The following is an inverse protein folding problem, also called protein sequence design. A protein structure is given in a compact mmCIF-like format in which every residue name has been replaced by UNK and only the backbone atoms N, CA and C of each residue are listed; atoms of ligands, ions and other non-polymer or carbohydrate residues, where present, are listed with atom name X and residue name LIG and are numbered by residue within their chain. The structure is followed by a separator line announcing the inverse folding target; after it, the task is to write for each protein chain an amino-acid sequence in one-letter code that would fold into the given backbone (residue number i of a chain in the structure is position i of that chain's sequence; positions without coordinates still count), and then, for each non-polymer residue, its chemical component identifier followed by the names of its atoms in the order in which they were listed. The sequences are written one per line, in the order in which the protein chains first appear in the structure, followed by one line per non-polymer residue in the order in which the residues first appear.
data_IF_429062871463
#
_entry.id   IF_429062871463
#
_cell.length_a   1.000
_cell.length_b   1.000
_cell.length_c   1.000
_cell.angle_alpha   90.00
_cell.angle_beta   90.00
_cell.angle_gamma   90.00
#
_symmetry.space_group_name_H-M   'P 1'
#
loop_
_entity.id
_entity.type
_entity.pdbx_description
1 polymer ?
#
# COMPACT_ATOMS: atom_id res chain seq x y z
N UNK A 1 23.93 -60.77 42.85
CA UNK A 1 23.35 -61.05 43.52
C UNK A 1 22.90 -60.41 45.03
N UNK A 2 21.97 -59.76 44.84
CA UNK A 2 21.23 -59.28 46.60
C UNK A 2 22.20 -59.62 47.70
N UNK A 3 22.41 -58.08 48.44
CA UNK A 3 22.40 -58.04 49.41
C UNK A 3 22.39 -56.33 49.78
N UNK A 4 20.86 -56.21 50.91
CA UNK A 4 20.10 -55.19 50.81
C UNK A 4 20.33 -55.02 52.55
N UNK A 5 20.64 -54.65 53.12
CA UNK A 5 20.70 -53.75 54.34
C UNK A 5 20.67 -52.18 54.83
N UNK A 6 19.17 -52.09 55.36
CA UNK A 6 18.90 -51.46 56.46
C UNK A 6 19.12 -50.31 57.07
N UNK A 7 18.69 -49.30 56.85
CA UNK A 7 18.28 -48.46 58.31
C UNK A 7 19.14 -48.02 59.37
N UNK A 8 19.36 -46.37 59.59
CA UNK A 8 18.69 -45.87 60.59
C UNK A 8 18.91 -44.26 60.65
N UNK A 9 17.79 -43.67 60.82
CA UNK A 9 17.61 -42.45 60.86
C UNK A 9 17.93 -41.80 62.35
N UNK A 10 18.83 -40.95 62.59
CA UNK A 10 18.44 -39.79 63.73
C UNK A 10 18.22 -38.78 63.16
N UNK A 11 17.33 -37.74 64.03
CA UNK A 11 16.76 -37.06 63.57
C UNK A 11 18.15 -35.10 64.25
N UNK A 12 18.11 -34.76 63.65
CA UNK A 12 18.62 -33.62 64.78
C UNK A 12 18.79 -32.38 63.49
N UNK A 13 17.29 -31.70 64.08
CA UNK A 13 17.03 -30.01 63.47
C UNK A 13 17.02 -29.20 64.67
N UNK A 14 17.44 -27.43 64.52
CA UNK A 14 17.00 -27.01 63.66
C UNK A 14 18.14 -25.63 63.63
N UNK A 15 17.70 -24.91 62.55
CA UNK A 15 17.96 -23.95 62.42
C UNK A 15 19.11 -23.09 61.02
N UNK A 16 18.73 -23.00 60.04
CA UNK A 16 18.80 -21.19 59.14
C UNK A 16 18.50 -21.47 57.30
N UNK A 17 17.66 -20.65 57.42
CA UNK A 17 16.87 -19.84 55.99
C UNK A 17 16.98 -20.79 55.08
N UNK A 18 16.33 -21.19 54.05
CA UNK A 18 16.19 -22.12 52.96
C UNK A 18 16.51 -20.65 51.95
N UNK A 19 17.07 -20.34 51.12
CA UNK A 19 17.19 -19.75 50.08
C UNK A 19 16.66 -20.61 49.37
N UNK A 20 15.62 -20.08 48.70
CA UNK A 20 14.63 -20.38 48.15
C UNK A 20 15.50 -19.61 46.30
N UNK A 21 15.84 -20.38 45.90
CA UNK A 21 16.26 -20.11 44.17
C UNK A 21 15.26 -19.99 43.72
N UNK A 22 14.11 -19.01 43.43
CA UNK A 22 13.69 -18.89 42.46
C UNK A 22 13.89 -19.10 41.10
N UNK A 23 14.39 -20.12 40.58
CA UNK A 23 14.39 -20.58 39.04
C UNK A 23 13.14 -19.76 38.16
N UNK A 24 12.93 -18.72 38.33
CA UNK A 24 11.61 -17.82 37.59
C UNK A 24 12.42 -18.53 35.89
N UNK A 25 11.48 -19.58 35.59
CA UNK A 25 11.47 -20.43 34.64
C UNK A 25 10.26 -19.10 33.42
N UNK A 26 11.19 -17.90 33.34
CA UNK A 26 10.31 -17.03 32.41
C UNK A 26 9.55 -18.34 31.38
N UNK A 27 8.41 -18.87 31.24
CA UNK A 27 7.59 -18.78 30.60
C UNK A 27 7.44 -17.75 29.72
N UNK A 28 8.68 -18.15 28.27
CA UNK A 28 7.96 -17.95 27.16
C UNK A 28 7.21 -18.18 26.78
N UNK A 29 5.66 -17.14 27.22
CA UNK A 29 4.59 -17.06 26.60
C UNK A 29 4.92 -16.24 25.27
N UNK A 30 4.94 -17.69 24.05
CA UNK A 30 4.97 -17.20 23.08
C UNK A 30 3.87 -16.82 22.70
N UNK A 31 3.61 -15.73 21.39
CA UNK A 31 2.38 -15.38 20.89
C UNK A 31 1.42 -16.08 20.90
N UNK A 32 0.38 -15.52 21.97
CA UNK A 32 -1.22 -16.19 22.44
C UNK A 32 -1.70 -16.51 20.87
N UNK A 33 -1.61 -18.12 20.46
CA UNK A 33 -2.74 -17.91 19.38
C UNK A 33 -4.33 -17.68 19.11
N UNK A 34 -4.10 -16.56 18.98
CA UNK A 34 -5.64 -16.09 18.75
C UNK A 34 -6.51 -17.09 18.79
N UNK A 35 -7.58 -17.41 19.18
CA UNK A 35 -8.21 -18.19 18.37
C UNK A 35 -9.00 -17.78 17.19
N UNK A 36 -9.04 -17.77 16.59
CA UNK A 36 -9.79 -17.30 15.18
C UNK A 36 -11.40 -17.68 15.19
N UNK A 37 -11.42 -16.20 15.34
CA UNK A 37 -13.42 -16.31 15.51
C UNK A 37 -14.40 -16.73 14.35
N UNK A 38 -15.47 -17.86 14.56
CA UNK A 38 -15.44 -18.77 14.10
C UNK A 38 -16.24 -18.04 12.01
N UNK A 39 -16.90 -16.61 12.60
CA UNK A 39 -16.87 -15.62 11.30
C UNK A 39 -16.04 -15.55 10.07
N UNK A 40 -14.43 -15.78 10.48
CA UNK A 40 -13.46 -15.12 10.17
C UNK A 40 -12.71 -16.31 9.35
N UNK A 41 -13.33 -17.69 9.43
CA UNK A 41 -12.96 -18.72 8.87
C UNK A 41 -13.84 -18.81 7.21
N UNK A 42 -12.90 -19.07 6.31
CA UNK A 42 -13.13 -19.12 5.06
C UNK A 42 -14.30 -20.18 4.85
N UNK A 43 -14.93 -20.10 3.84
CA UNK A 43 -16.26 -20.88 3.59
C UNK A 43 -16.04 -20.56 2.18
N UNK A 44 -17.08 -21.91 1.04
CA UNK A 44 -17.05 -21.53 -0.08
C UNK A 44 -15.81 -21.45 -0.76
N UNK A 45 -16.28 -21.31 -2.19
CA UNK A 45 -15.11 -22.24 -3.44
C UNK A 45 -14.16 -20.53 -3.80
N UNK A 46 -14.18 -19.47 -3.22
CA UNK A 46 -13.26 -18.22 -3.45
C UNK A 46 -13.78 -17.52 -4.28
N UNK A 47 -15.39 -17.20 -4.34
CA UNK A 47 -16.34 -16.55 -5.02
C UNK A 47 -16.71 -15.29 -4.33
N UNK A 48 -17.92 -14.67 -5.34
CA UNK A 48 -17.72 -13.46 -4.57
C UNK A 48 -18.64 -13.41 -3.27
N UNK A 49 -19.71 -14.59 -3.14
CA UNK A 49 -20.53 -14.84 -2.45
C UNK A 49 -19.89 -15.75 -1.58
N UNK A 50 -18.48 -16.29 -1.33
CA UNK A 50 -17.59 -16.62 -0.72
C UNK A 50 -17.38 -16.05 0.86
N UNK A 51 -16.94 -16.70 2.20
CA UNK A 51 -15.80 -15.92 2.95
C UNK A 51 -14.50 -16.43 2.65
N UNK A 52 -14.30 -15.32 2.89
CA UNK A 52 -12.25 -14.83 2.98
C UNK A 52 -11.64 -15.32 3.88
N UNK A 53 -12.58 -14.89 5.18
CA UNK A 53 -11.86 -14.24 6.57
C UNK A 53 -10.98 -12.79 5.98
N UNK A 54 -11.32 -12.21 5.40
CA UNK A 54 -10.39 -11.11 5.25
C UNK A 54 -11.51 -10.29 5.37
N UNK A 55 -11.06 -8.99 6.71
CA UNK A 55 -12.35 -7.77 6.81
C UNK A 55 -11.05 -6.73 6.53
N UNK A 56 -10.80 -6.11 5.44
CA UNK A 56 -9.75 -4.94 5.26
C UNK A 56 -10.63 -3.53 5.24
N UNK A 57 -9.95 -2.46 5.82
CA UNK A 57 -10.13 -1.02 5.87
C UNK A 57 -9.23 -0.76 4.86
N UNK A 58 -9.64 -0.45 3.99
CA UNK A 58 -8.88 0.31 2.89
C UNK A 58 -9.32 2.02 2.50
N UNK A 59 -8.22 2.29 3.28
CA UNK A 59 -8.22 3.73 2.70
C UNK A 59 -7.52 4.74 1.46
N UNK A 60 -8.02 5.58 0.85
CA UNK A 60 -8.38 6.03 -0.45
C UNK A 60 -8.43 4.80 -1.35
N UNK A 61 -9.84 4.40 -1.10
CA UNK A 61 -10.67 3.30 -1.72
C UNK A 61 -11.25 3.87 -3.07
N UNK A 62 -11.56 5.17 -2.94
CA UNK A 62 -12.41 6.29 -3.87
C UNK A 62 -11.19 6.48 -4.99
N UNK A 63 -9.84 6.15 -4.58
CA UNK A 63 -8.99 6.90 -5.95
C UNK A 63 -8.59 5.78 -7.02
N UNK A 64 -8.19 5.57 -7.49
CA UNK A 64 -7.35 4.90 -8.59
C UNK A 64 -6.91 3.52 -8.72
N UNK A 65 -6.35 3.66 -7.76
CA UNK A 65 -5.56 2.02 -7.11
C UNK A 65 -7.19 1.41 -5.78
N UNK A 66 -7.62 1.75 -5.46
CA UNK A 66 -8.32 1.53 -4.35
C UNK A 66 -9.61 1.36 -5.00
N UNK A 67 -10.37 1.49 -6.05
CA UNK A 67 -11.06 0.86 -6.42
C UNK A 67 -10.51 -0.73 -7.16
N UNK A 68 -9.89 -0.59 -7.49
CA UNK A 68 -9.11 -1.95 -8.16
C UNK A 68 -8.95 -3.17 -6.58
N UNK A 69 -8.56 -2.29 -5.79
CA UNK A 69 -8.36 -3.33 -4.31
C UNK A 69 -9.68 -4.19 -3.48
N UNK A 70 -10.08 -2.88 -4.03
CA UNK A 70 -11.82 -3.26 -3.25
C UNK A 70 -12.53 -4.32 -4.46
N UNK A 71 -12.42 -4.32 -5.73
CA UNK A 71 -12.73 -5.16 -6.76
C UNK A 71 -12.28 -6.65 -6.56
N UNK A 72 -10.69 -6.44 -6.21
CA UNK A 72 -10.21 -7.75 -6.14
C UNK A 72 -10.76 -8.64 -5.11
N UNK A 73 -10.49 -7.31 -3.51
CA UNK A 73 -10.89 -8.42 -2.22
C UNK A 73 -12.62 -8.52 -2.26
N UNK A 74 -13.50 -7.65 -3.19
CA UNK A 74 -15.04 -8.45 -3.38
C UNK A 74 -14.91 -9.39 -3.71
N UNK A 75 -14.32 -9.49 -5.14
CA UNK A 75 -14.31 -11.04 -6.17
C UNK A 75 -14.03 -12.43 -5.36
N UNK A 76 -13.42 -12.00 -3.90
CA UNK A 76 -12.86 -13.42 -3.14
C UNK A 76 -13.95 -13.18 -1.75
N UNK A 77 -14.93 -12.44 -2.13
CA UNK A 77 -16.06 -12.57 -0.55
C UNK A 77 -15.40 -11.73 0.48
N UNK A 78 -14.60 -11.31 0.30
CA UNK A 78 -14.04 -10.69 1.65
C UNK A 78 -14.68 -9.36 2.43
N UNK A 79 -15.31 -9.03 3.25
CA UNK A 79 -15.13 -8.02 3.68
C UNK A 79 -14.64 -6.93 4.02
N UNK A 80 -15.03 -5.81 2.92
CA UNK A 80 -14.67 -4.42 2.86
C UNK A 80 -14.81 -3.59 3.36
N UNK A 81 -14.43 -2.30 4.55
CA UNK A 81 -15.04 -1.20 5.04
C UNK A 81 -13.98 -0.64 4.15
N UNK A 82 -14.92 0.71 3.85
CA UNK A 82 -14.63 1.66 3.30
C UNK A 82 -14.93 3.14 3.27
N UNK A 83 -13.69 3.50 4.60
CA UNK A 83 -13.57 4.87 4.88
C UNK A 83 -13.40 5.58 3.74
N UNK A 84 -14.37 6.66 3.24
CA UNK A 84 -14.57 7.76 2.49
C UNK A 84 -14.85 9.11 2.64
N UNK A 85 -14.23 10.18 2.40
CA UNK A 85 -14.71 11.71 2.76
C UNK A 85 -15.00 11.97 1.76
N UNK A 86 -15.31 11.83 0.22
CA UNK A 86 -15.88 12.39 -0.57
C UNK A 86 -17.51 12.31 -0.53
N UNK A 87 -18.38 12.79 -1.47
CA UNK A 87 -19.73 12.32 -1.66
C UNK A 87 -20.02 11.08 -1.63
N UNK A 88 -21.14 10.58 -1.22
CA UNK A 88 -21.67 9.20 -1.39
C UNK A 88 -21.88 9.24 -3.18
N UNK A 89 -21.85 10.05 -3.81
CA UNK A 89 -21.83 9.72 -5.24
C UNK A 89 -20.77 9.61 -5.83
N UNK A 90 -19.42 9.48 -5.31
CA UNK A 90 -18.51 9.22 -6.00
C UNK A 90 -17.90 7.88 -5.50
N UNK A 91 -18.36 7.34 -4.42
CA UNK A 91 -18.55 5.86 -4.23
C UNK A 91 -19.53 4.85 -4.72
N UNK A 92 -20.24 5.24 -5.16
CA UNK A 92 -21.50 4.32 -6.15
C UNK A 92 -20.97 3.36 -7.11
N UNK A 93 -19.77 3.63 -7.65
CA UNK A 93 -19.20 2.45 -8.24
C UNK A 93 -18.41 1.22 -7.68
N UNK A 94 -17.85 1.86 -6.53
CA UNK A 94 -17.31 0.34 -5.55
C UNK A 94 -18.94 -0.49 -5.26
N UNK A 95 -20.15 0.36 -5.16
CA UNK A 95 -21.41 -0.37 -4.64
C UNK A 95 -21.00 -1.97 -5.53
N UNK A 96 -21.25 -2.32 -6.38
CA UNK A 96 -21.61 -3.32 -7.10
C UNK A 96 -20.18 -4.24 -7.08
N UNK A 97 -18.85 -3.82 -6.47
CA UNK A 97 -17.82 -4.95 -6.57
C UNK A 97 -18.10 -5.78 -5.12
N UNK A 98 -18.50 -5.34 -4.92
CA UNK A 98 -19.17 -6.73 -3.31
C UNK A 98 -20.62 -6.99 -3.05
N UNK A 99 -20.86 -8.81 -2.56
CA UNK A 99 -22.04 -8.82 -1.98
C UNK A 99 -22.39 -8.06 -1.33
N UNK A 100 -23.70 -8.74 -0.30
CA UNK A 100 -24.49 -7.85 0.41
C UNK A 100 -23.82 -8.03 1.60
N UNK A 101 -23.46 -6.90 2.44
CA UNK A 101 -22.93 -6.92 3.97
C UNK A 101 -21.67 -6.88 3.58
N UNK A 102 -20.48 -7.48 2.56
CA UNK A 102 -19.58 -7.10 2.52
C UNK A 102 -19.03 -5.53 2.65
N UNK A 103 -19.52 -4.89 1.53
CA UNK A 103 -19.17 -3.70 1.66
C UNK A 103 -20.14 -2.25 3.12
N UNK A 104 -18.89 -2.19 3.14
CA UNK A 104 -19.64 -1.23 4.45
C UNK A 104 -18.96 0.51 3.91
N UNK A 105 -19.73 1.39 3.96
CA UNK A 105 -19.32 2.38 3.75
C UNK A 105 -19.05 3.12 5.21
N UNK A 106 -18.22 4.38 5.43
CA UNK A 106 -17.52 4.58 6.80
C UNK A 106 -17.47 6.48 6.33
N UNK A 107 -18.09 7.37 6.98
CA UNK A 107 -17.48 8.40 6.72
C UNK A 107 -16.33 8.67 8.16
N UNK A 108 -15.48 9.41 7.31
CA UNK A 108 -14.39 9.79 8.53
C UNK A 108 -13.44 11.05 7.69
N UNK A 109 -12.71 11.73 8.62
CA UNK A 109 -11.73 12.66 9.05
C UNK A 109 -10.64 12.35 8.69
N UNK A 110 -9.83 12.86 8.38
CA UNK A 110 -8.27 12.70 8.37
C UNK A 110 -7.77 13.44 9.82
N UNK A 111 -8.31 14.37 10.38
CA UNK A 111 -7.60 15.01 11.05
C UNK A 111 -8.16 14.27 12.38
N UNK A 112 -9.58 13.55 12.40
CA UNK A 112 -9.94 13.12 13.62
C UNK A 112 -9.71 11.80 13.99
N UNK A 113 -8.95 11.99 15.13
CA UNK A 113 -8.35 10.40 15.49
C UNK A 113 -9.52 9.12 15.89
N UNK A 114 -10.73 9.76 16.16
CA UNK A 114 -11.66 8.87 16.36
C UNK A 114 -12.47 7.97 15.73
N UNK A 115 -12.70 8.85 14.34
CA UNK A 115 -13.59 8.50 13.24
C UNK A 115 -11.90 7.27 12.79
N UNK A 116 -10.84 7.42 12.81
CA UNK A 116 -10.10 6.48 12.23
C UNK A 116 -10.29 5.28 13.08
N UNK A 117 -10.35 5.56 14.74
CA UNK A 117 -10.43 4.08 15.28
C UNK A 117 -11.73 3.54 15.10
N UNK A 118 -12.72 4.11 15.09
CA UNK A 118 -14.11 3.63 14.20
C UNK A 118 -14.06 2.88 12.86
N UNK A 119 -13.44 3.38 12.06
CA UNK A 119 -12.67 2.40 10.90
C UNK A 119 -12.02 1.24 11.27
N UNK A 120 -11.29 1.12 12.15
CA UNK A 120 -10.64 0.29 12.19
C UNK A 120 -10.63 -0.88 13.40
N UNK A 121 -11.34 -0.17 13.83
CA UNK A 121 -12.07 -1.29 15.48
C UNK A 121 -12.24 -2.76 15.12
N UNK A 122 -12.60 -3.21 13.86
CA UNK A 122 -12.99 -4.90 13.65
C UNK A 122 -12.25 -5.09 12.53
N UNK A 123 -11.54 -4.23 12.10
CA UNK A 123 -10.23 -4.86 10.49
C UNK A 123 -9.49 -5.65 11.52
N UNK A 124 -8.56 -6.75 10.46
CA UNK A 124 -7.73 -7.99 10.38
C UNK A 124 -6.56 -7.52 9.66
N UNK A 125 -7.14 -6.72 8.72
CA UNK A 125 -6.24 -6.13 7.46
C UNK A 125 -6.53 -4.68 7.13
N UNK A 126 -6.01 -3.53 7.43
CA UNK A 126 -5.39 -2.03 7.56
C UNK A 126 -4.62 -1.90 5.89
N UNK A 127 -5.14 -1.09 4.91
CA UNK A 127 -4.46 -1.05 3.61
C UNK A 127 -4.44 0.83 3.33
N UNK A 128 -3.36 1.24 3.14
CA UNK A 128 -3.35 2.49 3.01
C UNK A 128 -3.15 3.06 2.11
N UNK A 129 -4.08 3.42 0.97
CA UNK A 129 -3.55 4.02 -0.49
C UNK A 129 -3.88 5.66 -0.30
N UNK A 130 -3.85 6.30 0.69
CA UNK A 130 -3.98 7.75 1.00
C UNK A 130 -3.04 8.51 0.00
N UNK A 131 -2.99 9.59 -0.92
CA UNK A 131 -2.18 9.84 -1.87
C UNK A 131 -2.81 11.16 -2.90
N UNK A 132 -1.82 11.93 -2.46
CA UNK A 132 -2.39 13.01 -3.98
C UNK A 132 -1.22 13.21 -4.62
N UNK A 133 -1.03 13.84 -5.93
CA UNK A 133 0.08 14.17 -6.74
C UNK A 133 0.16 15.76 -6.75
N UNK A 134 -0.98 16.57 -5.98
CA UNK A 134 -0.67 17.96 -5.99
C UNK A 134 -1.15 18.53 -4.02
N UNK A 135 -0.35 19.30 -3.88
CA UNK A 135 -1.23 19.76 -2.70
C UNK A 135 -2.09 20.05 -2.89
N UNK A 136 -3.19 20.56 -1.84
CA UNK A 136 -4.53 20.79 -1.74
C UNK A 136 -3.84 22.12 -0.61
N UNK A 137 -5.07 23.30 -0.49
CA UNK A 137 -4.57 24.21 0.15
C UNK A 137 -5.05 23.86 1.61
N UNK A 138 -5.62 23.10 1.75
CA UNK A 138 -6.03 22.63 2.98
C UNK A 138 -5.37 21.44 3.97
N UNK A 139 -4.54 20.67 2.63
CA UNK A 139 -3.81 19.56 3.19
C UNK A 139 -2.22 19.79 2.24
N UNK A 140 -1.57 19.67 3.35
CA UNK A 140 -0.12 19.42 3.00
C UNK A 140 0.50 18.03 2.67
N UNK A 141 1.57 18.23 1.42
CA UNK A 141 2.17 16.71 1.45
C UNK A 141 2.47 15.93 2.76
N UNK A 142 2.93 17.36 4.00
CA UNK A 142 3.69 16.22 5.33
C UNK A 142 2.29 16.02 5.66
N UNK A 143 0.98 16.42 5.65
CA UNK A 143 -0.36 16.11 6.00
C UNK A 143 -0.38 14.54 5.50
N UNK A 144 -0.53 15.02 4.48
CA UNK A 144 -1.41 13.61 3.73
C UNK A 144 -0.33 12.07 3.77
N UNK A 145 1.42 12.39 3.77
CA UNK A 145 2.14 11.05 3.62
C UNK A 145 2.50 10.86 5.24
N UNK A 146 2.83 12.34 5.72
CA UNK A 146 3.57 11.96 7.61
C UNK A 146 2.77 11.95 8.55
N UNK A 147 1.60 12.57 8.85
CA UNK A 147 0.71 12.78 9.94
C UNK A 147 -0.35 11.97 9.91
N UNK A 148 -1.33 11.75 8.75
CA UNK A 148 -2.14 10.76 8.56
C UNK A 148 -1.60 9.46 8.56
N UNK A 149 -0.68 8.94 8.05
CA UNK A 149 -0.25 7.53 8.26
C UNK A 149 0.04 6.77 9.29
N UNK A 150 0.98 8.09 10.04
CA UNK A 150 1.37 7.82 11.51
C UNK A 150 0.14 7.52 12.42
N UNK A 151 -0.71 8.61 12.17
CA UNK A 151 -1.95 8.19 13.21
C UNK A 151 -2.59 7.19 12.87
N UNK A 152 -2.96 6.44 11.55
CA UNK A 152 -3.47 5.62 11.05
C UNK A 152 -2.44 3.82 11.38
N UNK A 153 -1.23 4.10 11.72
CA UNK A 153 -0.52 3.04 12.38
C UNK A 153 -0.41 2.98 13.83
N UNK A 154 -0.71 3.91 14.57
CA UNK A 154 -0.63 3.82 15.84
C UNK A 154 -2.25 3.85 16.10
N UNK A 155 -3.43 3.84 15.59
CA UNK A 155 -4.49 3.55 16.03
C UNK A 155 -5.01 2.01 15.29
N UNK A 156 -4.19 1.59 14.20
CA UNK A 156 -4.16 0.18 13.98
C UNK A 156 -3.47 -0.69 14.56
N UNK A 157 -2.49 -0.11 15.61
CA UNK A 157 -1.20 -0.96 16.45
C UNK A 157 -2.55 -0.56 17.71
N UNK A 158 -3.27 0.25 18.39
CA UNK A 158 -3.92 0.21 19.72
C UNK A 158 -5.27 -0.72 19.15
N UNK A 159 -5.79 -0.96 18.39
CA UNK A 159 -6.58 -2.23 17.62
C UNK A 159 -6.67 -3.02 17.55
N UNK A 160 -5.00 -3.77 17.67
CA UNK A 160 -4.75 -4.91 17.27
C UNK A 160 -4.72 -5.69 16.09
N UNK A 161 -4.50 -4.58 14.95
CA UNK A 161 -4.68 -5.20 13.58
C UNK A 161 -3.34 -6.35 13.43
N UNK A 162 -3.93 -7.40 12.77
CA UNK A 162 -2.82 -8.26 12.21
C UNK A 162 -1.63 -7.99 11.22
N UNK A 163 -2.58 -7.00 10.14
CA UNK A 163 -1.50 -6.70 9.23
C UNK A 163 -2.19 -5.16 8.55
N UNK A 164 -0.91 -4.32 8.93
CA UNK A 164 -0.76 -3.25 8.35
C UNK A 164 0.17 -2.76 6.97
N UNK A 165 -0.32 -2.72 5.88
CA UNK A 165 -0.15 -2.28 4.42
C UNK A 165 0.03 -0.74 3.98
N UNK A 166 1.14 -0.34 3.76
CA UNK A 166 1.36 0.96 3.22
C UNK A 166 2.01 0.87 1.71
N UNK A 167 1.24 2.05 1.26
CA UNK A 167 1.62 2.06 -0.13
C UNK A 167 2.81 3.47 -0.58
N UNK A 168 4.26 2.72 -0.53
CA UNK A 168 5.08 4.32 -0.87
C UNK A 168 5.13 4.37 -2.10
N UNK A 169 6.20 4.51 -2.61
CA UNK A 169 6.37 5.04 -4.11
C UNK A 169 7.92 4.23 -4.32
N UNK A 170 8.72 4.06 -5.47
CA UNK A 170 10.03 3.43 -5.76
C UNK A 170 11.20 3.99 -5.37
N UNK A 171 11.09 5.62 -6.23
CA UNK A 171 11.55 6.23 -5.75
C UNK A 171 11.89 7.74 -4.97
N UNK A 172 11.20 6.98 -3.69
CA UNK A 172 10.93 7.69 -2.59
C UNK A 172 12.55 7.64 -2.24
N UNK A 173 13.08 8.89 -2.44
CA UNK A 173 14.08 9.36 -1.19
C UNK A 173 14.41 10.60 -0.30
N UNK A 174 14.58 10.83 0.55
CA UNK A 174 14.90 12.11 1.58
C UNK A 174 16.00 13.07 1.13
N UNK A 175 16.79 12.87 -0.05
CA UNK A 175 17.66 13.75 -1.04
C UNK A 175 16.95 14.21 -1.85
N UNK A 176 15.55 13.38 -2.61
CA UNK A 176 14.66 13.74 -3.76
C UNK A 176 14.56 15.60 -3.82
N UNK A 177 14.88 15.68 -5.38
CA UNK A 177 14.43 16.69 -5.50
C UNK A 177 12.37 17.57 -5.30
N UNK A 178 12.19 16.53 -5.59
CA UNK A 178 10.24 16.83 -5.69
C UNK A 178 9.96 15.96 -3.77
N UNK A 179 9.20 17.12 -3.55
CA UNK A 179 8.25 17.19 -2.06
C UNK A 179 7.63 16.57 -1.91
N UNK A 180 6.82 15.47 -2.90
CA UNK A 180 5.89 14.04 -2.38
C UNK A 180 6.88 13.18 -2.28
N UNK A 181 8.32 12.93 -3.21
CA UNK A 181 8.70 11.93 -2.92
C UNK A 181 9.79 11.77 -1.84
N UNK A 182 10.33 13.13 -1.09
CA UNK A 182 10.95 13.02 0.33
C UNK A 182 9.67 12.70 1.58
N UNK A 183 8.58 13.63 1.27
CA UNK A 183 7.53 13.30 2.04
C UNK A 183 7.09 11.92 2.10
N UNK A 184 7.22 11.07 1.54
CA UNK A 184 6.56 9.69 1.41
C UNK A 184 7.70 8.96 2.32
N UNK A 185 8.96 8.93 1.90
CA UNK A 185 10.12 8.62 2.77
C UNK A 185 9.92 9.01 4.71
N UNK A 186 9.61 10.70 4.60
CA UNK A 186 9.33 10.86 5.93
C UNK A 186 8.51 9.99 6.63
N UNK A 187 7.41 9.44 5.67
CA UNK A 187 6.49 7.93 5.95
C UNK A 187 7.03 7.03 6.32
N UNK A 188 7.42 6.39 5.67
CA UNK A 188 8.04 5.35 5.97
C UNK A 188 8.75 4.98 7.03
N UNK A 189 10.25 6.01 7.11
CA UNK A 189 10.96 6.15 7.97
C UNK A 189 10.20 6.30 9.33
N UNK A 190 9.27 6.96 9.75
CA UNK A 190 8.82 7.43 10.67
C UNK A 190 7.31 6.25 11.29
N UNK A 191 7.02 5.76 10.13
CA UNK A 191 6.10 4.06 10.36
C UNK A 191 7.14 3.24 10.74
N UNK A 192 8.30 3.41 9.73
CA UNK A 192 9.58 2.24 10.21
C UNK A 192 9.94 2.18 11.89
N UNK A 193 9.99 3.54 12.37
CA UNK A 193 10.24 3.82 13.63
C UNK A 193 9.66 3.31 14.69
N UNK A 194 8.36 3.44 14.32
CA UNK A 194 7.37 2.96 15.21
C UNK A 194 7.36 1.41 15.22
N UNK A 195 7.39 0.76 13.97
CA UNK A 195 7.31 -0.69 14.06
C UNK A 195 8.55 -1.11 14.28
N UNK A 196 9.16 -0.72 14.10
CA UNK A 196 10.72 -1.45 14.58
C UNK A 196 11.10 -1.47 16.27
N UNK A 197 10.36 -0.76 17.03
CA UNK A 197 9.98 -0.13 18.18
C UNK A 197 9.27 -1.77 19.02
N UNK A 198 8.61 -3.02 17.62
CA UNK A 198 8.01 -4.08 18.21
C UNK A 198 8.79 -4.80 17.33
N UNK A 199 9.48 -6.28 18.20
CA UNK A 199 9.64 -7.46 17.74
C UNK A 199 8.70 -8.39 16.99
N UNK A 200 7.49 -7.87 16.73
CA UNK A 200 6.27 -8.70 15.97
C UNK A 200 6.25 -8.17 14.72
N UNK A 201 7.04 -7.23 13.65
CA UNK A 201 6.42 -6.86 12.88
C UNK A 201 7.18 -7.61 11.27
N UNK A 202 6.07 -8.26 10.85
CA UNK A 202 6.40 -8.58 9.45
C UNK A 202 7.17 -7.74 8.38
N UNK A 203 8.09 -6.78 8.66
CA UNK A 203 8.61 -5.55 7.90
C UNK A 203 8.95 -5.97 6.47
N UNK A 204 8.50 -6.87 5.61
CA UNK A 204 8.66 -7.23 4.27
C UNK A 204 8.66 -5.74 3.35
N UNK A 205 9.74 -5.33 2.84
CA UNK A 205 9.61 -4.20 1.84
C UNK A 205 9.38 -4.77 0.26
N UNK A 206 8.62 -4.04 -0.42
CA UNK A 206 8.05 -4.79 -1.57
C UNK A 206 8.44 -4.01 -2.42
N UNK A 207 9.26 -3.58 -3.70
CA UNK A 207 9.66 -3.07 -4.68
C UNK A 207 9.15 -3.60 -6.20
N UNK A 208 7.95 -2.89 -6.54
CA UNK A 208 7.03 -3.53 -7.36
C UNK A 208 7.51 -3.07 -9.14
N UNK A 209 7.89 -3.03 -9.73
CA UNK A 209 8.43 -2.82 -10.99
C UNK A 209 7.56 -3.49 -12.26
N UNK A 210 7.54 -3.12 -13.35
CA UNK A 210 7.60 -3.31 -14.60
C UNK A 210 8.19 -4.06 -15.06
N UNK A 211 8.47 -5.49 -15.94
CA UNK A 211 9.06 -6.07 -16.69
C UNK A 211 10.21 -5.24 -17.68
N UNK A 212 9.75 -4.26 -18.49
CA UNK A 212 10.68 -3.84 -18.91
C UNK A 212 10.59 -2.44 -18.76
N UNK A 213 11.84 -1.69 -18.47
CA UNK A 213 12.32 -0.37 -18.57
C UNK A 213 12.52 0.31 -19.84
N UNK A 214 12.25 1.60 -20.08
CA UNK A 214 11.87 2.45 -21.39
C UNK A 214 12.14 3.55 -20.31
N UNK A 215 13.03 4.37 -21.76
CA UNK A 215 13.76 5.16 -21.88
C UNK A 215 12.53 6.28 -21.80
N UNK A 216 11.87 7.69 -21.24
CA UNK A 216 11.31 8.77 -21.65
C UNK A 216 11.15 9.30 -22.79
N UNK A 217 11.93 9.47 -23.58
CA UNK A 217 11.55 9.86 -25.01
C UNK A 217 11.26 8.57 -25.41
N UNK A 218 11.56 7.40 -25.76
CA UNK A 218 11.09 6.77 -26.54
C UNK A 218 9.58 5.74 -25.98
N UNK A 219 9.26 6.21 -25.04
CA UNK A 219 7.70 6.09 -24.23
C UNK A 219 7.43 6.99 -24.23
N UNK A 220 7.66 8.51 -24.71
CA UNK A 220 6.10 8.68 -24.67
C UNK A 220 5.64 8.83 -26.58
N UNK A 221 7.27 8.73 -27.31
CA UNK A 221 7.21 8.44 -28.71
C UNK A 221 5.78 7.22 -28.84
N UNK A 222 5.99 6.00 -28.06
CA UNK A 222 5.75 4.86 -28.31
C UNK A 222 4.08 5.48 -28.05
N UNK A 223 3.68 6.06 -26.66
CA UNK A 223 1.97 6.61 -26.48
C UNK A 223 1.50 7.32 -27.52
N UNK A 224 2.52 8.39 -28.24
CA UNK A 224 1.79 9.27 -29.44
C UNK A 224 1.69 8.03 -30.53
N UNK A 225 2.72 7.05 -31.06
CA UNK A 225 2.42 5.93 -31.61
C UNK A 225 1.03 5.42 -31.72
N UNK A 226 0.81 4.70 -30.16
CA UNK A 226 -0.65 4.21 -30.20
C UNK A 226 -1.95 4.97 -29.82
N UNK A 227 -1.39 6.13 -29.54
CA UNK A 227 -2.52 7.20 -29.85
C UNK A 227 -2.92 7.68 -31.40
N UNK A 228 -2.01 7.43 -32.33
CA UNK A 228 -1.95 7.69 -33.08
C UNK A 228 -2.20 9.34 -33.92
N UNK A 229 -1.20 10.04 -32.61
CA UNK A 229 -1.37 11.57 -32.88
C UNK A 229 0.11 12.06 -33.00
N UNK A 230 0.46 13.44 -34.05
CA UNK A 230 1.39 13.65 -34.36
C UNK A 230 2.56 13.78 -32.90
N UNK A 231 3.43 13.70 -33.00
CA UNK A 231 4.30 13.58 -31.69
C UNK A 231 5.45 14.58 -32.45
N UNK A 232 5.96 15.72 -31.72
CA UNK A 232 6.42 17.09 -32.04
C UNK A 232 6.98 17.26 -31.07
N UNK A 233 8.45 16.30 -30.34
CA UNK A 233 9.31 16.97 -29.52
C UNK A 233 10.38 18.12 -29.74
N UNK A 234 10.50 18.55 -28.56
CA UNK A 234 11.20 19.98 -28.48
C UNK A 234 11.66 19.88 -27.00
N UNK A 235 13.30 20.18 -27.02
CA UNK A 235 14.06 20.45 -25.59
C UNK A 235 13.00 21.88 -24.88
N UNK A 236 12.92 21.45 -23.69
CA UNK A 236 12.21 22.49 -22.79
C UNK A 236 13.22 22.61 -21.14
N UNK A 237 14.38 23.80 -21.11
CA UNK A 237 15.11 23.30 -19.97
C UNK A 237 13.58 23.38 -18.41
N UNK A 238 14.52 22.73 -17.72
CA UNK A 238 13.97 22.66 -16.46
C UNK A 238 12.98 23.61 -15.72
N UNK A 239 14.04 24.78 -15.57
CA UNK A 239 14.01 25.59 -15.12
C UNK A 239 12.20 26.51 -15.71
N UNK A 240 12.15 26.23 -16.47
CA UNK A 240 11.02 26.92 -17.73
C UNK A 240 9.98 26.28 -18.01
N UNK A 241 10.38 25.09 -17.82
CA UNK A 241 8.85 23.65 -17.41
C UNK A 241 8.30 23.89 -15.61
N UNK A 242 9.54 24.55 -14.98
CA UNK A 242 8.66 24.72 -14.33
C UNK A 242 8.07 26.14 -13.42
N UNK A 243 8.54 27.06 -14.28
CA UNK A 243 7.54 28.16 -14.64
C UNK A 243 6.23 28.03 -14.74
N UNK A 244 6.32 27.43 -16.35
CA UNK A 244 4.60 26.78 -16.63
C UNK A 244 4.06 25.92 -15.85
N UNK A 245 4.76 25.55 -14.98
CA UNK A 245 3.67 24.52 -14.12
C UNK A 245 3.23 25.09 -12.99
N UNK A 246 3.79 25.71 -12.55
CA UNK A 246 3.70 26.84 -11.69
C UNK A 246 2.55 27.91 -12.20
N UNK A 247 2.62 28.05 -13.17
CA UNK A 247 0.94 28.70 -14.03
C UNK A 247 0.11 27.99 -13.85
N UNK A 248 0.08 26.82 -14.12
CA UNK A 248 -1.47 25.48 -13.57
C UNK A 248 -1.12 25.16 -12.28
N UNK A 249 -0.71 25.31 -11.57
CA UNK A 249 -0.73 25.20 -9.82
C UNK A 249 -1.50 26.16 -9.39
N UNK A 250 -1.65 27.62 -9.76
CA UNK A 250 -2.79 28.45 -9.56
C UNK A 250 -4.30 28.84 -9.29
N UNK A 251 -4.76 27.37 -10.09
CA UNK A 251 -5.62 26.72 -10.24
C UNK A 251 -6.57 26.18 -9.29
N UNK A 252 -7.92 26.58 -8.83
CA UNK A 252 -8.39 26.03 -7.46
C UNK A 252 -8.86 24.54 -7.70
N UNK A 253 -8.74 24.19 -9.07
CA UNK A 253 -9.32 22.99 -9.68
C UNK A 253 -8.10 22.17 -9.73
N UNK A 254 -8.27 20.86 -10.06
CA UNK A 254 -7.72 19.95 -9.99
C UNK A 254 -6.09 20.03 -11.34
N UNK A 255 -5.01 20.52 -11.54
CA UNK A 255 -4.05 20.70 -11.90
C UNK A 255 -3.21 19.88 -12.77
N UNK A 256 -3.15 20.02 -14.56
CA UNK A 256 -2.44 19.11 -15.43
C UNK A 256 -1.41 18.38 -15.27
N UNK A 257 -0.94 20.02 -14.30
CA UNK A 257 1.07 19.81 -14.32
C UNK A 257 1.04 20.92 -13.11
N UNK A 258 2.15 20.00 -12.25
CA UNK A 258 2.65 20.93 -10.98
C UNK A 258 3.73 20.28 -11.26
N UNK A 259 4.72 21.44 -10.38
CA UNK A 259 6.01 21.38 -10.31
C UNK A 259 6.96 20.22 -9.59
N UNK A 260 5.90 19.52 -8.96
CA UNK A 260 6.51 18.42 -8.21
C UNK A 260 6.38 17.19 -9.43
N UNK A 261 5.01 17.34 -10.14
CA UNK A 261 5.09 16.27 -10.87
C UNK A 261 6.67 16.68 -12.40
N UNK A 262 6.96 17.76 -12.53
CA UNK A 262 7.68 18.03 -13.49
C UNK A 262 8.65 17.20 -12.88
N UNK A 263 9.54 17.62 -11.60
CA UNK A 263 10.59 16.72 -11.01
C UNK A 263 10.29 15.29 -10.68
N UNK A 264 9.07 14.69 -10.84
CA UNK A 264 9.11 13.48 -10.96
C UNK A 264 9.53 12.51 -11.73
N UNK A 265 8.52 13.32 -12.89
CA UNK A 265 8.65 12.47 -14.34
C UNK A 265 10.22 12.70 -14.86
N UNK A 266 10.53 13.53 -14.45
CA UNK A 266 12.85 13.65 -14.73
C UNK A 266 13.60 12.96 -13.60
N UNK A 267 12.93 12.17 -12.62
CA UNK A 267 13.83 11.33 -11.75
C UNK A 267 13.62 10.05 -12.27
N UNK A 268 14.82 9.34 -12.75
CA UNK A 268 15.07 7.62 -13.34
C UNK A 268 14.24 6.86 -12.36
N UNK A 269 13.92 5.79 -12.45
CA UNK A 269 13.24 4.83 -11.11
C UNK A 269 14.64 4.06 -11.51
N UNK A 270 14.57 3.54 -9.87
CA UNK A 270 16.09 3.02 -9.51
C UNK A 270 16.23 1.42 -9.16
N UNK A 271 17.01 0.86 -10.14
CA UNK A 271 16.89 -0.87 -10.08
C UNK A 271 17.05 -1.13 -8.50
N UNK A 272 16.03 -1.77 -7.97
CA UNK A 272 16.10 -2.32 -6.36
C UNK A 272 16.44 -4.22 -6.87
N UNK A 273 17.33 -4.84 -7.04
CA UNK A 273 17.52 -6.39 -6.69
C UNK A 273 17.87 -6.71 -5.36
N UNK A 274 17.68 -5.68 -4.79
CA UNK A 274 18.05 -6.38 -3.44
C UNK A 274 16.67 -6.78 -2.50
N UNK A 275 15.26 -6.38 -3.21
CA UNK A 275 13.92 -5.99 -2.67
C UNK A 275 13.27 -7.04 -3.35
N UNK A 276 12.32 -8.08 -2.44
CA UNK A 276 11.24 -8.99 -2.98
C UNK A 276 10.19 -8.11 -4.32
N UNK A 277 10.07 -8.65 -5.08
CA UNK A 277 9.11 -8.21 -6.48
C UNK A 277 8.31 -8.98 -6.69
N UNK A 278 7.24 -8.83 -8.01
CA UNK A 278 6.08 -9.59 -7.81
C UNK A 278 6.07 -10.58 -8.39
N UNK A 279 7.51 -11.62 -8.49
CA UNK A 279 7.39 -12.62 -8.97
C UNK A 279 7.53 -13.49 -7.48
N UNK A 280 7.86 -13.21 -6.57
CA UNK A 280 8.34 -13.53 -5.30
C UNK A 280 6.41 -13.91 -4.88
N UNK A 281 5.44 -12.69 -5.07
CA UNK A 281 4.30 -12.98 -5.01
C UNK A 281 3.15 -13.88 -5.96
N UNK A 282 4.30 -14.68 -6.43
CA UNK A 282 3.28 -15.12 -7.81
C UNK A 282 2.60 -14.49 -8.60
N UNK A 283 2.86 -13.75 -8.99
CA UNK A 283 1.93 -12.18 -10.00
C UNK A 283 3.24 -12.79 -11.36
N UNK A 284 2.84 -12.69 -12.29
CA UNK A 284 3.42 -12.44 -13.44
C UNK A 284 3.34 -10.83 -13.71
N UNK A 285 4.63 -10.24 -14.24
CA UNK A 285 4.76 -8.75 -14.53
C UNK A 285 3.71 -8.98 -15.57
N UNK A 286 3.04 -7.81 -15.83
CA UNK A 286 2.37 -7.74 -17.42
C UNK A 286 3.01 -6.84 -18.35
N UNK A 287 3.90 -6.67 -19.89
CA UNK A 287 4.27 -6.06 -20.23
C UNK A 287 3.10 -4.58 -20.32
N UNK A 288 3.83 -3.50 -20.61
CA UNK A 288 2.98 -2.16 -21.00
C UNK A 288 2.27 -2.29 -22.38
N UNK A 289 3.33 -3.06 -23.42
CA UNK A 289 2.26 -3.26 -25.17
C UNK A 289 1.22 -3.91 -24.55
N UNK A 290 0.82 -4.85 -24.04
CA UNK A 290 -0.07 -5.73 -23.90
C UNK A 290 -1.65 -4.94 -23.76
N UNK A 291 -0.94 -3.98 -22.60
CA UNK A 291 -2.60 -3.62 -22.16
C UNK A 291 -2.51 -1.87 -22.27
N UNK A 292 -1.34 -1.17 -23.55
CA UNK A 292 -1.43 0.48 -23.67
C UNK A 292 -2.43 0.73 -24.45
N UNK A 293 -2.71 -0.42 -25.61
CA UNK A 293 -4.29 -0.12 -25.87
C UNK A 293 -5.48 0.21 -25.10
N UNK A 294 -6.01 -0.75 -24.14
CA UNK A 294 -7.50 -0.40 -23.55
C UNK A 294 -7.15 0.90 -22.97
N UNK A 295 -6.14 1.51 -22.75
CA UNK A 295 -6.04 2.90 -21.97
C UNK A 295 -6.08 3.86 -23.04
N UNK A 296 -5.26 3.95 -24.02
CA UNK A 296 -5.07 4.76 -24.77
C UNK A 296 -5.90 5.06 -26.10
N UNK A 297 -6.84 4.21 -26.05
CA UNK A 297 -8.16 3.89 -27.43
C UNK A 297 -9.14 5.20 -27.19
N UNK A 298 -9.04 5.98 -26.09
CA UNK A 298 -9.84 6.78 -25.58
C UNK A 298 -9.41 8.16 -26.43
N UNK A 299 -8.02 8.06 -26.97
CA UNK A 299 -7.49 9.14 -27.43
C UNK A 299 -7.23 9.23 -28.98
N UNK A 300 -7.93 8.17 -29.77
CA UNK A 300 -7.29 7.90 -30.67
C UNK A 300 -8.86 8.88 -31.51
N UNK A 301 -8.21 9.42 -32.59
CA UNK A 301 -9.44 9.50 -33.64
C UNK A 301 -10.23 8.61 -33.95
N UNK A 302 -11.55 8.79 -34.57
CA UNK A 302 -12.14 8.07 -35.20
C UNK A 302 -11.30 7.30 -36.39
N UNK A 303 -10.70 8.20 -37.39
CA UNK A 303 -10.05 6.94 -38.19
C UNK A 303 -8.98 5.83 -37.71
N UNK A 304 -8.94 6.26 -36.59
CA UNK A 304 -7.44 4.68 -35.93
C UNK A 304 -7.96 4.10 -35.04
N UNK A 305 -9.52 4.14 -34.80
CA UNK A 305 -9.97 4.14 -33.39
C UNK A 305 -10.29 2.35 -33.35
N UNK A 306 -10.39 1.75 -34.49
CA UNK A 306 -10.24 0.70 -35.04
C UNK A 306 -9.34 -0.24 -35.10
N UNK A 307 -7.94 0.39 -35.34
CA UNK A 307 -6.85 -0.25 -35.81
C UNK A 307 -6.02 -1.07 -34.82
N UNK A 308 -5.71 -2.51 -34.94
CA UNK A 308 -5.16 -3.19 -34.78
C UNK A 308 -3.78 -2.81 -33.49
N UNK A 309 -3.29 -3.58 -32.68
CA UNK A 309 -2.50 -3.10 -31.44
C UNK A 309 -0.75 -3.75 -32.57
N UNK A 310 -0.78 -4.38 -33.43
CA UNK A 310 0.58 -4.61 -34.29
C UNK A 310 0.99 -3.61 -35.43
N UNK A 311 0.34 -2.91 -35.45
CA UNK A 311 0.67 -1.85 -36.38
C UNK A 311 1.86 -0.63 -35.51
N UNK A 312 1.38 -0.64 -34.51
CA UNK A 312 2.19 0.30 -33.56
C UNK A 312 3.49 -0.30 -32.89
N UNK A 313 4.87 -0.18 -33.57
CA UNK A 313 5.86 -0.32 -33.28
C UNK A 313 6.29 -0.12 -32.14
N UNK A 314 7.01 -1.18 -30.92
CA UNK A 314 6.83 -1.34 -29.15
C UNK A 314 8.03 -0.60 -29.24
N UNK A 315 7.76 0.13 -28.19
CA UNK A 315 9.20 0.96 -27.05
C UNK A 315 10.69 0.23 -27.30
N UNK A 316 11.59 0.67 -27.54
CA UNK A 316 12.90 0.37 -27.01
C UNK A 316 12.85 0.07 -25.77
N UNK A 317 13.15 -0.86 -25.28
CA UNK A 317 13.57 -1.20 -23.78
C UNK A 317 15.06 -0.87 -23.82
N UNK A 318 15.20 -0.26 -22.43
CA UNK A 318 17.09 -0.43 -21.95
C UNK A 318 17.52 -1.06 -20.78
N UNK A 319 18.51 -1.48 -20.36
CA UNK A 319 18.60 -2.44 -19.16
C UNK A 319 19.79 -2.09 -18.20
N UNK A 320 19.81 -0.65 -18.19
CA UNK A 320 20.88 -0.13 -17.18
C UNK A 320 19.76 0.17 -16.06
#
# INVERSE_FOLDING_TARGET
MATAVRSRVVLALPMSRPAIAAAATSVFRGPSHRQLHHALIPHGQGGRSSVSGVVATVFGATGFLGRYVVNALGRMGSQVIIPYRCDIYDTMHLRPMGDLGQLIFLEWDARDKDSIRRAVQHSNVVINLIGRDWETRNFDFEDVFVKIPQTIAQVSKEAGVERFIHVSHLNANMKSSSRYLRSKVSDVSKGIVNVVKDPDARGKTFAFAGPNRYLLFHLVQYIYGMAHRTFLPYPLPRFAYRWVARFFEMSPFEPWTTRDKVERIHISDVLTHDLPGLEDLGIQATPLELKAIEVLRRHRTYRWLSSEMEETKPAKTVDY
#
